data_IF_087300411159
#
_entry.id   IF_087300411159
#
_cell.length_a   1.000
_cell.length_b   1.000
_cell.length_c   1.000
_cell.angle_alpha   90.00
_cell.angle_beta   90.00
_cell.angle_gamma   90.00
#
_symmetry.space_group_name_H-M   'P 1'
#
loop_
_entity.id
_entity.type
_entity.pdbx_description
1 polymer ?
#
# COMPACT_ATOMS: atom_id res chain seq x y z
N UNK A 1 10.05 7.73 -12.88
CA UNK A 1 11.53 7.31 -13.29
C UNK A 1 11.89 5.98 -12.39
N UNK A 2 10.76 5.21 -12.75
CA UNK A 2 11.12 3.93 -11.83
C UNK A 2 12.48 3.56 -11.64
N UNK A 3 13.03 2.77 -10.35
CA UNK A 3 14.52 2.28 -10.74
C UNK A 3 14.30 0.88 -11.59
N UNK A 4 15.28 0.80 -12.41
CA UNK A 4 15.50 -0.82 -13.38
C UNK A 4 15.00 -1.90 -12.61
N UNK A 5 15.36 -2.13 -11.57
CA UNK A 5 14.99 -3.21 -10.56
C UNK A 5 13.57 -3.52 -10.62
N UNK A 6 12.86 -2.62 -10.43
CA UNK A 6 11.29 -2.38 -10.71
C UNK A 6 10.64 -2.88 -12.36
N UNK A 7 11.22 -2.62 -13.32
CA UNK A 7 10.60 -3.05 -14.84
C UNK A 7 10.32 -4.47 -14.92
N UNK A 8 11.03 -5.35 -13.86
CA UNK A 8 10.35 -6.70 -13.94
C UNK A 8 9.01 -7.08 -13.11
N UNK A 9 9.04 -6.20 -12.35
CA UNK A 9 7.51 -6.09 -11.13
C UNK A 9 6.89 -5.60 -11.51
N UNK A 10 6.71 -4.37 -12.57
CA UNK A 10 5.72 -3.86 -12.91
C UNK A 10 5.47 -4.24 -14.67
N UNK A 11 3.82 -4.62 -14.11
CA UNK A 11 3.24 -5.09 -15.92
C UNK A 11 1.62 -5.10 -14.96
N UNK A 12 0.87 -3.62 -15.09
CA UNK A 12 -0.20 -3.39 -15.57
C UNK A 12 -0.54 -4.11 -17.10
N UNK A 13 -1.37 -5.51 -16.44
CA UNK A 13 -1.63 -6.23 -17.54
C UNK A 13 -2.87 -6.17 -17.08
N UNK A 14 -3.78 -5.97 -17.79
CA UNK A 14 -5.73 -6.68 -17.50
C UNK A 14 -5.80 -7.88 -17.26
N UNK A 15 -6.20 -8.16 -16.35
CA UNK A 15 -6.40 -9.53 -16.18
C UNK A 15 -7.53 -10.05 -17.18
N UNK A 16 -7.05 -11.56 -18.12
CA UNK A 16 -8.02 -12.01 -18.78
C UNK A 16 -9.21 -12.44 -18.32
N UNK A 17 -10.45 -13.04 -19.11
CA UNK A 17 -11.80 -12.89 -17.96
C UNK A 17 -11.44 -14.39 -17.51
N UNK A 18 -10.77 -15.55 -18.03
CA UNK A 18 -10.26 -16.71 -17.49
C UNK A 18 -9.42 -16.46 -15.93
N UNK A 19 -8.59 -15.68 -15.81
CA UNK A 19 -8.22 -14.88 -14.58
C UNK A 19 -9.15 -14.31 -13.88
N UNK A 20 -10.33 -13.52 -14.26
CA UNK A 20 -10.94 -12.85 -13.31
C UNK A 20 -12.08 -14.09 -12.64
N UNK A 21 -11.95 -14.87 -13.51
CA UNK A 21 -12.95 -15.97 -13.04
C UNK A 21 -12.39 -17.13 -12.01
N UNK A 22 -10.80 -16.97 -11.66
CA UNK A 22 -10.16 -18.24 -11.00
C UNK A 22 -10.15 -17.22 -10.06
N UNK A 23 -9.87 -15.48 -10.08
CA UNK A 23 -10.09 -15.08 -9.12
C UNK A 23 -10.67 -15.01 -8.03
N UNK A 24 -11.96 -14.29 -8.42
CA UNK A 24 -12.96 -14.67 -7.81
C UNK A 24 -13.75 -16.04 -7.71
N UNK A 25 -13.50 -17.24 -8.32
CA UNK A 25 -13.56 -18.61 -7.78
C UNK A 25 -12.77 -18.72 -6.07
N UNK A 26 -11.48 -18.33 -6.44
CA UNK A 26 -10.58 -18.55 -5.10
C UNK A 26 -11.23 -17.64 -3.97
N UNK A 27 -11.36 -15.93 -4.53
CA UNK A 27 -12.28 -15.50 -3.05
C UNK A 27 -13.50 -16.39 -2.53
N UNK A 28 -14.29 -16.50 -3.40
CA UNK A 28 -15.31 -17.38 -2.76
C UNK A 28 -14.97 -18.74 -1.67
N UNK A 29 -13.85 -19.19 -2.40
CA UNK A 29 -13.40 -20.56 -1.52
C UNK A 29 -13.28 -20.14 0.12
N UNK A 30 -12.23 -19.17 -0.57
CA UNK A 30 -11.76 -18.07 1.06
C UNK A 30 -13.07 -17.42 2.00
N UNK A 31 -14.13 -17.70 1.79
CA UNK A 31 -15.47 -17.37 2.23
C UNK A 31 -15.75 -15.85 2.02
N UNK A 32 -15.21 -15.03 1.05
CA UNK A 32 -15.54 -13.71 1.09
C UNK A 32 -16.66 -14.04 0.06
N UNK A 33 -17.67 -12.38 -0.38
CA UNK A 33 -18.71 -12.14 -0.77
C UNK A 33 -17.87 -11.83 -2.47
N UNK A 34 -18.56 -11.84 -3.39
CA UNK A 34 -18.68 -11.22 -4.63
C UNK A 34 -18.78 -10.34 -4.79
N UNK A 35 -19.39 -8.93 -3.60
CA UNK A 35 -19.30 -7.86 -3.60
C UNK A 35 -18.07 -7.34 -3.05
N UNK A 36 -17.13 -8.19 -2.26
CA UNK A 36 -15.78 -7.90 -1.54
C UNK A 36 -15.11 -7.83 -3.13
N UNK A 37 -15.24 -9.24 -3.83
CA UNK A 37 -14.57 -9.24 -5.28
C UNK A 37 -14.29 -7.71 -5.83
N UNK A 38 -15.87 -7.76 -5.93
CA UNK A 38 -15.81 -6.40 -7.13
C UNK A 38 -15.47 -4.99 -6.01
N UNK A 39 -15.16 -5.21 -4.66
CA UNK A 39 -14.61 -3.58 -3.92
C UNK A 39 -13.40 -3.78 -4.18
N UNK A 40 -12.14 -4.92 -5.12
CA UNK A 40 -11.28 -4.65 -5.28
C UNK A 40 -11.00 -3.68 -6.56
N UNK A 41 -9.71 -2.81 -6.40
CA UNK A 41 -9.10 -1.97 -7.71
C UNK A 41 -8.19 -2.74 -8.28
N UNK A 42 -8.93 -3.09 -9.77
CA UNK A 42 -8.91 -3.92 -10.70
C UNK A 42 -8.55 -2.96 -11.91
N UNK A 43 -8.66 -2.02 -11.85
CA UNK A 43 -8.15 -0.94 -13.14
C UNK A 43 -7.23 0.05 -12.88
N UNK A 44 -6.14 0.83 -13.61
CA UNK A 44 -5.64 1.90 -13.21
C UNK A 44 -6.25 2.92 -13.38
N UNK A 45 -7.34 2.94 -13.92
CA UNK A 45 -8.14 4.16 -13.69
C UNK A 45 -8.62 4.49 -12.25
N UNK A 46 -8.85 3.08 -11.87
CA UNK A 46 -9.87 3.41 -10.29
C UNK A 46 -8.64 3.66 -9.40
N UNK A 47 -7.18 2.58 -9.48
CA UNK A 47 -6.10 2.93 -8.57
C UNK A 47 -5.91 4.26 -8.72
N UNK A 48 -5.66 5.48 -9.65
CA UNK A 48 -5.62 6.48 -9.95
C UNK A 48 -6.56 7.71 -9.40
N UNK A 49 -7.90 6.81 -9.22
CA UNK A 49 -9.18 7.96 -8.49
C UNK A 49 -8.60 7.87 -6.83
N UNK A 50 -8.53 6.49 -6.78
CA UNK A 50 -8.20 6.08 -4.96
C UNK A 50 -7.35 6.87 -4.87
N UNK A 51 -6.12 7.21 -5.29
CA UNK A 51 -4.90 7.64 -5.10
C UNK A 51 -5.03 9.71 -5.20
N UNK A 52 -5.87 9.90 -5.90
CA UNK A 52 -6.22 11.31 -5.85
C UNK A 52 -7.41 11.17 -4.32
N UNK A 53 -8.03 10.69 -4.48
CA UNK A 53 -8.88 11.03 -3.11
C UNK A 53 -7.71 10.70 -1.55
N UNK A 54 -7.08 9.88 -1.80
CA UNK A 54 -5.96 9.75 -0.65
C UNK A 54 -5.76 10.77 -0.36
N UNK A 55 -5.26 11.76 -1.67
CA UNK A 55 -4.29 13.00 -1.40
C UNK A 55 -3.15 12.69 -1.88
N UNK A 56 -2.41 11.81 -2.43
CA UNK A 56 -0.82 11.44 -2.47
C UNK A 56 -0.73 12.80 -3.91
N UNK A 57 0.53 13.10 -3.88
CA UNK A 57 0.55 13.82 -5.36
C UNK A 57 1.06 12.55 -6.52
N UNK A 58 0.44 13.72 -7.75
CA UNK A 58 0.83 12.43 -8.74
C UNK A 58 2.20 12.55 -9.04
N UNK A 59 2.82 13.50 -8.83
CA UNK A 59 4.46 13.27 -8.79
C UNK A 59 5.06 12.33 -7.97
N UNK A 60 4.73 11.86 -6.81
CA UNK A 60 4.91 11.03 -5.39
C UNK A 60 5.86 9.29 -6.17
N UNK A 61 6.38 8.74 -5.72
CA UNK A 61 6.75 7.49 -6.14
C UNK A 61 5.68 7.04 -5.26
N UNK A 62 5.14 7.08 -4.67
CA UNK A 62 3.71 6.51 -4.01
C UNK A 62 2.89 6.42 -5.13
N UNK A 63 2.44 7.41 -6.17
CA UNK A 63 1.74 7.33 -7.24
C UNK A 63 2.08 6.45 -7.98
N UNK A 64 3.38 7.04 -8.77
CA UNK A 64 4.52 6.11 -9.97
C UNK A 64 3.48 4.45 -9.35
N UNK A 65 4.25 4.10 -8.42
CA UNK A 65 3.72 2.56 -8.52
C UNK A 65 2.96 2.17 -7.77
N UNK A 66 1.61 2.60 -7.25
CA UNK A 66 0.19 2.16 -6.92
C UNK A 66 -0.87 2.24 -8.14
N UNK A 67 -0.22 3.22 -8.94
CA UNK A 67 -1.14 3.83 -10.12
C UNK A 67 -0.59 2.65 -11.67
N UNK A 68 0.66 1.95 -11.01
CA UNK A 68 1.07 1.13 -12.43
C UNK A 68 1.35 -0.08 -11.73
N UNK A 69 0.84 -0.44 -10.32
CA UNK A 69 0.36 -1.25 -9.43
C UNK A 69 -0.85 -2.05 -9.16
N UNK A 70 -1.74 -2.82 -10.17
CA UNK A 70 -2.92 -2.80 -10.08
C UNK A 70 -3.57 -4.63 -10.14
N UNK A 71 -3.70 -5.23 -9.20
CA UNK A 71 -3.90 -6.62 -9.40
C UNK A 71 -2.46 -7.20 -8.30
N UNK A 72 -3.03 -8.02 -7.14
CA UNK A 72 -1.85 -9.37 -6.71
C UNK A 72 -1.30 -10.61 -7.99
N UNK A 73 -0.64 -10.13 -8.07
CA UNK A 73 0.40 -11.43 -8.85
C UNK A 73 1.77 -10.94 -7.71
N UNK A 74 1.78 -10.99 -6.57
CA UNK A 74 3.20 -11.63 -5.81
C UNK A 74 3.27 -12.90 -5.79
N UNK A 75 3.32 -13.66 -6.42
CA UNK A 75 3.13 -15.10 -6.76
C UNK A 75 4.85 -15.94 -6.33
N UNK A 76 5.58 -14.80 -7.08
CA UNK A 76 7.18 -15.40 -6.72
C UNK A 76 7.68 -15.31 -5.11
N UNK A 77 6.80 -14.69 -4.69
CA UNK A 77 7.60 -14.28 -3.49
C UNK A 77 6.79 -13.76 -2.10
N UNK A 78 6.62 -15.05 -1.70
CA UNK A 78 5.88 -15.47 -0.45
C UNK A 78 5.93 -15.07 1.04
N UNK A 79 7.47 -14.56 0.69
CA UNK A 79 8.05 -13.18 2.14
C UNK A 79 7.33 -11.63 2.11
N UNK A 80 6.33 -11.12 1.26
CA UNK A 80 6.09 -10.11 1.03
C UNK A 80 4.69 -9.37 1.26
N UNK A 81 4.57 -10.54 2.60
CA UNK A 81 3.42 -10.32 3.39
C UNK A 81 3.30 -8.97 4.45
N UNK A 82 4.39 -8.16 3.95
CA UNK A 82 4.09 -6.63 5.02
C UNK A 82 3.39 -5.66 4.15
N UNK A 83 3.75 -5.27 2.68
CA UNK A 83 3.10 -4.48 2.95
C UNK A 83 1.12 -4.82 1.56
N UNK A 84 0.88 -3.33 2.32
CA UNK A 84 -0.70 -3.45 1.68
C UNK A 84 -0.83 -3.19 0.59
N UNK A 85 -1.60 -4.06 0.08
CA UNK A 85 -2.83 -3.50 -1.53
C UNK A 85 -2.74 -2.45 -1.20
N UNK A 86 -3.48 -1.13 -2.79
CA UNK A 86 -4.23 -0.03 -2.32
C UNK A 86 -5.73 -0.23 -2.11
N UNK A 87 -5.72 -1.42 -2.08
CA UNK A 87 -7.54 -1.96 -1.12
C UNK A 87 -7.52 -1.61 0.02
N UNK A 88 -6.25 -2.26 0.93
CA UNK A 88 -6.13 -2.02 2.24
C UNK A 88 -5.62 -0.42 2.82
N UNK A 89 -4.74 -0.17 1.69
CA UNK A 89 -4.60 1.01 2.45
C UNK A 89 -6.06 1.91 2.43
N UNK A 90 -6.73 2.04 1.31
CA UNK A 90 -8.10 2.63 0.83
C UNK A 90 -9.36 2.51 2.01
N UNK A 91 -8.76 0.83 2.85
CA UNK A 91 -9.85 0.38 3.95
C UNK A 91 -9.43 1.16 5.20
N UNK A 92 -8.15 1.12 5.03
CA UNK A 92 -7.52 1.60 6.49
C UNK A 92 -7.59 3.35 6.44
N UNK A 93 -7.76 3.54 5.21
CA UNK A 93 -7.52 5.34 4.96
C UNK A 93 -9.26 5.72 5.53
N UNK A 94 -10.21 4.82 5.25
CA UNK A 94 -11.47 5.08 5.75
C UNK A 94 -11.80 5.13 7.03
N UNK A 95 -11.26 4.02 7.44
CA UNK A 95 -11.54 4.10 8.99
C UNK A 95 -9.86 3.41 9.56
N UNK A 96 -9.39 4.71 10.04
CA UNK A 96 -7.87 4.44 10.38
C UNK A 96 -7.56 3.39 11.70
N UNK A 97 -6.65 2.71 12.04
CA UNK A 97 -6.75 1.60 13.28
C UNK A 97 -6.71 2.47 14.40
N UNK A 98 -5.54 3.58 14.07
CA UNK A 98 -5.38 4.69 15.59
C UNK A 98 -6.33 6.04 15.15
N UNK A 99 -7.19 6.36 14.73
CA UNK A 99 -8.61 7.31 14.68
C UNK A 99 -9.16 7.55 16.36
N UNK A 100 -8.96 6.83 16.92
CA UNK A 100 -9.61 6.60 18.07
C UNK A 100 -9.07 7.68 19.37
N UNK A 101 -7.35 7.74 18.85
CA UNK A 101 -6.35 8.64 19.74
C UNK A 101 -5.63 9.46 18.68
N UNK A 102 -6.16 9.45 17.41
CA UNK A 102 -5.19 10.26 16.36
C UNK A 102 -6.41 10.48 15.25
N UNK A 103 -7.44 10.93 15.22
CA UNK A 103 -8.39 11.30 14.74
C UNK A 103 -7.68 11.45 13.36
N UNK A 104 -7.20 12.83 13.14
CA UNK A 104 -6.50 12.91 12.14
C UNK A 104 -4.92 12.72 11.36
N UNK A 105 -4.83 11.11 11.87
CA UNK A 105 -3.81 10.32 11.26
C UNK A 105 -3.80 10.66 9.61
N UNK A 106 -4.63 10.03 9.49
CA UNK A 106 -5.13 9.87 7.65
C UNK A 106 -4.69 11.30 6.88
N UNK A 107 -4.97 12.57 7.71
CA UNK A 107 -4.62 13.51 6.64
C UNK A 107 -2.91 13.96 5.96
N UNK A 108 -2.36 13.54 6.73
CA UNK A 108 -0.88 13.20 5.81
C UNK A 108 0.07 11.98 6.21
N UNK A 109 -0.79 10.84 7.05
CA UNK A 109 -0.10 9.23 7.29
C UNK A 109 -0.53 8.39 6.22
N UNK A 110 -0.71 7.38 5.33
CA UNK A 110 -1.46 6.05 5.28
C UNK A 110 -0.50 4.90 5.82
N UNK A 111 -1.08 4.14 6.79
CA UNK A 111 -0.86 3.38 7.02
C UNK A 111 -0.34 1.62 5.68
N UNK A 112 0.65 1.71 5.49
CA UNK A 112 0.95 1.28 5.03
C UNK A 112 1.72 -0.99 4.57
N UNK A 113 1.48 -0.79 6.15
CA UNK A 113 1.56 -2.54 6.52
C UNK A 113 1.02 -3.03 7.25
N UNK A 114 1.02 -4.04 7.75
CA UNK A 114 0.62 -4.84 8.63
C UNK A 114 0.99 -4.61 10.31
N UNK A 115 -0.03 -4.53 11.34
CA UNK A 115 0.67 -4.13 12.37
C UNK A 115 1.28 -5.75 13.31
N UNK A 116 1.37 -6.53 12.97
CA UNK A 116 1.49 -7.91 13.33
C UNK A 116 3.16 -8.18 13.23
N UNK A 117 3.14 -7.42 14.67
CA UNK A 117 4.65 -7.08 14.95
C UNK A 117 5.57 -6.24 15.93
N UNK A 118 4.03 -5.48 16.98
CA UNK A 118 4.11 -4.37 17.33
C UNK A 118 4.59 -2.95 17.08
N UNK A 119 4.27 -2.82 15.31
CA UNK A 119 4.65 -2.18 14.64
C UNK A 119 4.39 -1.77 13.35
N UNK A 120 4.22 -0.59 12.58
CA UNK A 120 3.92 -0.67 11.50
C UNK A 120 4.36 0.64 10.46
N UNK A 121 4.72 0.02 8.96
CA UNK A 121 4.87 1.32 7.98
C UNK A 121 4.29 2.67 7.98
N UNK A 122 4.22 4.04 8.22
CA UNK A 122 3.65 4.90 7.37
C UNK A 122 4.28 5.71 6.10
N UNK A 123 3.72 5.81 5.62
CA UNK A 123 3.70 6.87 4.92
C UNK A 123 3.45 8.33 4.41
N UNK A 124 4.51 9.16 4.67
CA UNK A 124 4.25 10.84 4.63
C UNK A 124 3.91 11.27 3.34
N UNK A 125 2.24 11.42 3.11
CA UNK A 125 1.79 12.06 1.19
C UNK A 125 2.55 13.33 0.98
N UNK A 126 3.62 13.84 1.99
CA UNK A 126 3.60 15.54 2.20
C UNK A 126 5.15 15.40 1.64
N UNK A 127 5.85 14.59 1.80
CA UNK A 127 7.40 14.07 2.00
C UNK A 127 7.67 12.82 0.87
N UNK A 128 7.17 12.15 0.22
CA UNK A 128 6.90 10.99 0.23
C UNK A 128 8.06 9.65 1.01
N UNK A 129 8.11 10.31 2.21
CA UNK A 129 8.89 9.29 2.97
C UNK A 129 8.44 8.56 3.81
N UNK A 130 9.07 7.29 4.50
CA UNK A 130 7.73 6.27 5.25
C UNK A 130 9.54 6.39 6.41
N UNK A 131 8.18 6.01 7.44
CA UNK A 131 8.13 5.64 8.87
C UNK A 131 8.31 4.27 9.48
N UNK A 132 8.95 3.91 10.31
CA UNK A 132 8.57 2.82 11.09
C UNK A 132 8.27 3.29 12.27
N UNK A 133 7.58 3.13 12.50
CA UNK A 133 6.51 3.03 13.77
C UNK A 133 6.32 2.50 14.83
N UNK A 134 6.87 1.93 16.03
CA UNK A 134 6.70 1.04 16.92
C UNK A 134 5.04 1.87 18.19
N UNK A 135 4.34 0.79 18.43
CA UNK A 135 2.66 1.00 19.41
C UNK A 135 3.46 2.15 19.94
N UNK A 136 4.26 2.31 20.45
CA UNK A 136 5.06 2.82 21.73
C UNK A 136 5.32 4.51 21.51
N UNK A 137 5.49 4.79 20.16
CA UNK A 137 6.22 5.90 19.64
C UNK A 137 5.24 6.90 18.69
N UNK A 138 3.67 6.14 18.73
CA UNK A 138 2.65 6.98 17.75
C UNK A 138 2.70 8.43 18.83
N UNK A 139 2.93 8.87 20.06
CA UNK A 139 2.53 10.46 20.23
C UNK A 139 4.13 10.96 19.36
N UNK A 140 4.56 10.33 19.14
CA UNK A 140 6.19 10.89 18.92
C UNK A 140 6.47 11.53 17.66
N UNK A 141 5.34 10.41 16.76
CA UNK A 141 5.56 10.66 15.32
C UNK A 141 3.87 11.68 14.91
N UNK A 142 3.21 11.61 15.90
CA UNK A 142 1.89 12.48 15.43
C UNK A 142 2.84 14.16 16.10
N UNK A 143 3.56 13.99 16.89
CA UNK A 143 4.43 15.06 17.09
C UNK A 143 5.96 15.66 16.33
N UNK A 144 5.66 15.04 15.27
CA UNK A 144 6.37 14.87 14.02
C UNK A 144 7.94 14.94 14.89
N UNK A 145 8.38 14.24 15.85
CA UNK A 145 9.49 14.34 16.45
C UNK A 145 10.22 12.87 15.61
N UNK A 146 9.96 11.71 15.55
CA UNK A 146 10.31 10.44 14.53
C UNK A 146 11.25 11.09 13.60
N UNK A 147 11.79 10.22 12.83
CA UNK A 147 12.75 10.43 11.66
C UNK A 147 12.31 9.56 10.51
N UNK A 148 12.01 10.06 9.59
CA UNK A 148 12.02 9.01 8.56
C UNK A 148 13.01 7.81 8.75
N UNK A 149 12.65 6.47 7.76
CA UNK A 149 13.71 5.39 8.08
C UNK A 149 13.91 5.68 6.45
N UNK A 150 13.12 5.42 5.51
CA UNK A 150 13.39 5.95 4.10
C UNK A 150 12.95 7.96 3.68
N UNK A 151 13.54 8.27 2.72
CA UNK A 151 13.74 9.27 2.77
C UNK A 151 12.88 9.47 1.58
N UNK A 152 12.34 8.62 0.62
CA UNK A 152 11.31 8.46 -0.40
C UNK A 152 11.01 7.05 -0.62
N UNK A 153 9.54 6.72 -1.58
CA UNK A 153 9.18 5.52 -1.12
C UNK A 153 10.46 4.65 -2.14
N UNK A 154 10.37 5.47 -2.76
CA UNK A 154 11.10 4.29 -3.87
C UNK A 154 12.64 3.68 -2.66
N UNK A 155 13.07 4.71 -1.66
CA UNK A 155 14.29 4.17 -0.98
C UNK A 155 13.47 2.99 -0.11
N UNK A 156 12.34 2.79 0.20
CA UNK A 156 11.67 2.02 0.70
C UNK A 156 11.63 0.75 -0.02
N UNK A 157 10.71 0.85 -1.64
CA UNK A 157 10.61 -0.05 -2.18
C UNK A 157 11.91 -1.05 -2.67
N UNK A 158 13.32 -0.14 -3.22
CA UNK A 158 14.35 -1.06 -3.21
C UNK A 158 14.95 -1.64 -2.09
N UNK A 159 15.02 -0.93 -0.88
CA UNK A 159 15.22 -2.06 0.38
C UNK A 159 13.75 -3.06 0.22
N UNK A 160 12.94 -2.88 0.30
CA UNK A 160 11.98 -3.92 0.22
C UNK A 160 11.67 -5.10 -0.42
N UNK A 161 11.85 -5.17 -1.96
CA UNK A 161 12.27 -5.97 -3.00
C UNK A 161 14.24 -6.34 -2.89
N UNK A 162 15.08 -6.03 -2.51
CA UNK A 162 16.11 -6.37 -2.15
C UNK A 162 16.62 -7.74 -1.81
N UNK A 163 16.95 -8.83 -2.43
CA UNK A 163 16.98 -10.17 -2.32
C UNK A 163 17.82 -10.20 -0.78
N UNK A 164 17.55 -9.52 0.33
CA UNK A 164 18.81 -9.29 1.49
C UNK A 164 17.55 -8.86 2.83
N UNK A 165 15.75 -9.34 2.53
CA UNK A 165 14.76 -8.93 3.33
C UNK A 165 14.80 -10.43 4.74
#
# INVERSE_FOLDING_TARGET
MLPKCFEKWIIFRPKTKEEEEEDLKYYLDLGYTKEKYNSTINTRSEAINILNELGVKNDAAFYEFYSMYAGIDSSENEEVDLLYSLDEIYEDYKQPFHADNYPNIADRYLRISSIEGEGSYFYDKKTDAVYDVDWGEMDDFMAGKLKPIFTSFYAFLEWYYSEEG
#
